data_IF_229156413614
#
_entry.id   IF_229156413614
#
_cell.length_a   1.000
_cell.length_b   1.000
_cell.length_c   1.000
_cell.angle_alpha   90.00
_cell.angle_beta   90.00
_cell.angle_gamma   90.00
#
_symmetry.space_group_name_H-M   'P 1'
#
loop_
_entity.id
_entity.type
_entity.pdbx_description
1 polymer ?
#
# COMPACT_ATOMS: atom_id res chain seq x y z
N UNK A 1 8.15 15.25 6.39
CA UNK A 1 8.63 14.58 7.48
C UNK A 1 7.90 14.10 8.89
N UNK A 2 8.32 12.97 9.20
CA UNK A 2 8.44 12.76 10.78
C UNK A 2 9.46 13.43 11.79
N UNK A 3 8.72 13.60 13.02
CA UNK A 3 9.46 14.10 13.72
C UNK A 3 9.97 13.04 14.69
N UNK A 4 11.76 12.93 15.35
CA UNK A 4 12.19 11.89 15.82
C UNK A 4 10.86 11.73 17.07
N UNK A 5 10.54 12.67 17.68
CA UNK A 5 9.44 12.75 19.03
C UNK A 5 8.60 11.63 18.62
N UNK A 6 7.71 11.80 17.19
CA UNK A 6 6.51 11.05 16.77
C UNK A 6 7.48 9.55 16.36
N UNK A 7 8.49 9.63 16.05
CA UNK A 7 8.80 7.95 16.17
C UNK A 7 8.81 7.61 17.55
N UNK A 8 9.39 8.39 18.32
CA UNK A 8 9.67 7.72 19.95
C UNK A 8 8.62 7.24 20.63
N UNK A 9 7.63 7.91 20.10
CA UNK A 9 5.66 7.94 20.71
C UNK A 9 5.31 6.32 20.13
N UNK A 10 5.67 5.82 19.28
CA UNK A 10 5.52 4.63 18.05
C UNK A 10 6.21 3.93 18.87
N UNK A 11 7.20 3.98 19.50
CA UNK A 11 8.12 3.14 20.07
C UNK A 11 7.67 2.96 21.36
N UNK A 12 7.53 3.91 22.30
CA UNK A 12 6.95 3.69 23.50
C UNK A 12 5.37 3.19 23.26
N UNK A 13 4.62 3.77 22.76
CA UNK A 13 3.37 3.10 22.42
C UNK A 13 3.24 1.28 21.87
N UNK A 14 3.94 0.88 21.21
CA UNK A 14 4.78 -0.21 21.28
C UNK A 14 4.78 -1.16 22.37
N UNK A 15 6.06 -0.41 23.25
CA UNK A 15 6.71 -1.06 24.81
C UNK A 15 5.37 -0.88 25.54
N UNK A 16 4.36 -0.08 25.51
CA UNK A 16 2.78 0.22 25.86
C UNK A 16 1.96 -0.28 25.94
N UNK A 17 1.16 -0.61 24.94
CA UNK A 17 0.10 -1.04 23.85
C UNK A 17 -0.98 -1.68 24.89
N UNK A 18 -1.45 -0.39 25.67
CA UNK A 18 -2.89 -0.11 26.68
C UNK A 18 -3.41 0.88 27.06
N UNK A 19 -4.41 0.83 27.41
CA UNK A 19 -5.34 2.12 27.07
C UNK A 19 -5.21 2.88 28.48
N UNK A 20 -4.76 3.02 29.73
CA UNK A 20 -3.78 3.88 30.75
C UNK A 20 -2.68 4.53 30.32
N UNK A 21 -1.91 3.94 29.82
CA UNK A 21 -1.04 4.82 29.06
C UNK A 21 -1.10 5.53 28.25
N UNK A 22 -2.02 5.18 27.30
CA UNK A 22 -2.38 5.39 25.75
C UNK A 22 -3.04 7.43 26.42
N UNK A 23 -4.14 7.12 27.97
CA UNK A 23 -4.60 8.21 27.87
C UNK A 23 -3.54 9.30 28.87
N UNK A 24 -2.58 9.13 29.72
CA UNK A 24 -1.84 9.49 30.08
C UNK A 24 -0.50 10.30 28.61
N UNK A 25 -0.44 9.59 27.54
CA UNK A 25 0.05 9.96 26.89
C UNK A 25 -0.82 10.65 25.81
N UNK A 26 -2.06 10.98 26.25
CA UNK A 26 -2.74 11.64 25.07
C UNK A 26 -2.22 12.85 24.13
N UNK A 27 -1.37 13.47 25.07
CA UNK A 27 -1.10 14.78 24.79
C UNK A 27 0.22 14.75 23.67
N UNK A 28 1.03 13.75 23.57
CA UNK A 28 1.70 13.22 22.42
C UNK A 28 1.46 12.56 21.35
N UNK A 29 -0.12 11.80 21.94
CA UNK A 29 -0.43 11.63 20.53
C UNK A 29 -0.88 12.47 19.80
N UNK A 30 -1.64 13.50 20.47
CA UNK A 30 -2.11 14.33 18.80
C UNK A 30 -0.84 15.39 18.81
N UNK A 31 0.18 15.54 19.29
CA UNK A 31 1.39 15.90 18.32
C UNK A 31 1.49 14.94 17.21
N UNK A 32 2.08 13.31 17.79
CA UNK A 32 1.83 12.55 16.72
C UNK A 32 0.95 12.65 15.74
N UNK A 33 -0.50 12.78 15.93
CA UNK A 33 -1.37 12.75 14.79
C UNK A 33 -1.18 13.75 13.95
N UNK A 34 -0.80 14.98 14.70
CA UNK A 34 -0.23 16.44 13.42
C UNK A 34 0.47 15.99 12.58
N UNK A 35 1.88 15.45 12.94
CA UNK A 35 2.67 15.37 12.09
C UNK A 35 2.15 13.87 10.91
N UNK A 36 1.72 12.99 11.53
CA UNK A 36 1.08 12.15 10.67
C UNK A 36 0.20 12.90 9.54
N UNK A 37 -0.53 13.52 10.19
CA UNK A 37 -1.33 14.03 8.95
C UNK A 37 -1.24 15.16 8.23
N UNK A 38 -0.21 15.74 8.44
CA UNK A 38 1.24 16.93 7.42
C UNK A 38 1.80 15.81 6.60
N UNK A 39 2.44 14.74 7.36
CA UNK A 39 2.75 13.65 6.05
C UNK A 39 2.33 13.13 5.24
N UNK A 40 1.22 12.92 5.51
CA UNK A 40 0.29 12.69 4.09
C UNK A 40 -0.13 14.01 3.31
N UNK A 41 -0.54 14.89 4.05
CA UNK A 41 -0.77 15.93 3.21
C UNK A 41 0.54 16.53 1.85
N UNK A 42 1.89 16.01 2.86
CA UNK A 42 3.13 16.59 1.90
C UNK A 42 2.85 15.18 0.50
N UNK A 43 2.35 13.88 0.99
CA UNK A 43 2.61 13.01 -0.07
C UNK A 43 1.43 13.10 -1.13
N UNK A 44 0.25 13.97 -0.90
CA UNK A 44 -0.86 14.57 -1.42
C UNK A 44 -0.35 15.23 -2.38
N UNK A 45 0.41 16.21 -1.67
CA UNK A 45 0.56 17.75 -2.56
C UNK A 45 1.86 16.90 -3.94
N UNK A 46 2.59 15.89 -3.63
CA UNK A 46 3.46 15.43 -4.36
C UNK A 46 3.61 14.53 -5.51
N UNK A 47 2.23 13.77 -5.08
CA UNK A 47 1.47 12.91 -5.85
C UNK A 47 0.32 13.14 -6.47
N UNK A 48 -0.18 14.03 -6.52
CA UNK A 48 -1.22 14.94 -7.30
C UNK A 48 -1.04 15.61 -8.61
N UNK A 49 -0.04 16.24 -8.79
CA UNK A 49 0.77 16.50 -9.93
C UNK A 49 1.30 15.38 -11.22
N UNK A 50 1.69 14.08 -10.72
CA UNK A 50 2.01 13.35 -11.03
C UNK A 50 1.21 12.08 -11.55
N UNK A 51 -0.09 12.29 -10.83
CA UNK A 51 -0.95 10.96 -10.97
C UNK A 51 -2.53 11.96 -10.54
N UNK A 52 -3.16 12.22 -11.98
CA UNK A 52 -4.16 13.10 -11.44
C UNK A 52 -5.62 12.04 -11.29
N UNK A 53 -5.48 10.88 -11.03
CA UNK A 53 -6.55 10.19 -10.52
C UNK A 53 -6.68 10.40 -8.82
N UNK A 54 -5.80 10.94 -8.34
CA UNK A 54 -5.63 11.13 -6.85
C UNK A 54 -5.67 12.67 -6.59
N UNK A 55 -6.95 13.62 -7.40
CA UNK A 55 -6.80 14.63 -7.49
C UNK A 55 -7.61 15.04 -5.96
N UNK A 56 -8.97 14.24 -6.04
CA UNK A 56 -10.36 14.79 -5.20
C UNK A 56 -9.96 13.89 -3.97
N UNK A 57 -8.63 13.29 -3.52
CA UNK A 57 -7.74 12.91 -2.40
C UNK A 57 -8.20 13.99 -1.24
N UNK A 58 -8.11 13.72 -0.04
CA UNK A 58 -8.17 14.74 1.05
C UNK A 58 -7.24 13.41 2.35
N UNK A 59 -6.94 14.55 3.22
CA UNK A 59 -5.74 13.96 4.28
C UNK A 59 -6.13 12.46 4.95
N UNK A 60 -7.78 13.14 5.27
CA UNK A 60 -8.88 11.96 5.95
C UNK A 60 -9.30 10.62 4.86
N UNK A 61 -9.06 10.73 3.61
CA UNK A 61 -9.00 9.45 2.67
C UNK A 61 -7.74 8.52 3.04
N UNK A 62 -6.90 8.90 3.19
CA UNK A 62 -5.42 8.69 2.67
C UNK A 62 -4.84 8.01 4.61
N UNK A 63 -5.47 8.10 5.70
CA UNK A 63 -5.04 7.64 7.34
C UNK A 63 -5.82 6.55 7.58
N UNK A 64 -5.11 6.07 8.68
CA UNK A 64 -5.63 4.82 9.15
C UNK A 64 -6.07 5.30 10.89
N UNK A 65 -6.57 5.16 11.59
CA UNK A 65 -7.12 5.27 12.83
C UNK A 65 -6.32 4.46 13.31
N UNK A 66 -5.48 4.90 14.60
CA UNK A 66 -4.65 4.40 15.51
C UNK A 66 -4.67 2.87 16.34
N UNK A 67 -6.82 2.80 16.25
CA UNK A 67 -6.76 1.60 17.13
C UNK A 67 -6.88 0.64 16.25
N UNK A 68 -6.57 -0.38 16.85
CA UNK A 68 -6.94 -2.20 16.05
C UNK A 68 -8.20 -2.69 16.18
N UNK A 69 -8.55 -3.52 15.19
CA UNK A 69 -9.24 -4.47 15.09
C UNK A 69 -8.99 -5.75 15.73
N UNK A 70 -9.33 -5.92 16.89
CA UNK A 70 -8.96 -7.11 17.96
C UNK A 70 -10.04 -7.96 18.21
N UNK A 71 -10.81 -8.26 17.68
CA UNK A 71 -12.17 -8.98 17.41
C UNK A 71 -11.67 -10.13 17.22
N UNK A 72 -10.93 -10.83 16.04
CA UNK A 72 -10.49 -12.02 16.09
C UNK A 72 -8.68 -12.32 16.03
N UNK A 73 -8.21 -11.08 16.27
CA UNK A 73 -6.48 -11.68 16.93
C UNK A 73 -6.28 -12.12 18.48
N UNK A 74 -5.39 -13.00 18.04
CA UNK A 74 -4.89 -13.72 19.11
C UNK A 74 -4.32 -12.23 19.93
N UNK A 75 -3.48 -11.41 19.83
CA UNK A 75 -3.19 -10.27 20.22
C UNK A 75 -4.04 -9.25 20.54
N UNK A 76 -4.35 -8.55 21.76
CA UNK A 76 -5.21 -8.14 22.07
C UNK A 76 -4.69 -6.54 22.39
N UNK A 77 -3.20 -6.26 22.10
CA UNK A 77 -3.00 -5.13 22.34
C UNK A 77 -3.67 -3.67 21.44
N UNK A 78 -4.28 -2.73 21.93
CA UNK A 78 -5.68 -1.96 21.01
C UNK A 78 -5.12 -0.98 20.52
N UNK A 79 -3.54 -0.55 20.11
CA UNK A 79 -3.27 0.33 19.40
C UNK A 79 -2.28 -0.18 18.62
N UNK A 80 -2.23 0.19 17.04
CA UNK A 80 -1.19 0.29 16.14
C UNK A 80 0.04 0.94 16.24
N UNK A 81 1.18 -0.22 16.17
CA UNK A 81 2.59 0.09 16.48
C UNK A 81 3.25 0.81 14.99
N UNK A 82 2.58 1.01 14.08
CA UNK A 82 2.90 1.85 12.97
C UNK A 82 1.98 2.61 12.20
N UNK A 83 2.23 3.58 11.41
CA UNK A 83 1.21 3.99 10.13
C UNK A 83 1.29 3.51 8.81
N UNK A 84 0.18 3.78 8.48
CA UNK A 84 0.38 3.79 6.57
C UNK A 84 -0.31 4.87 5.81
N UNK A 85 0.26 5.17 4.45
CA UNK A 85 -0.13 6.35 3.95
C UNK A 85 -1.08 5.47 2.59
N UNK A 86 -2.09 5.64 2.39
CA UNK A 86 -2.91 4.89 1.65
C UNK A 86 -3.48 5.98 0.45
N UNK A 87 -2.85 5.74 -0.67
CA UNK A 87 -3.00 6.92 -1.94
C UNK A 87 -4.41 5.82 -2.88
N UNK A 88 -5.29 6.11 -2.91
CA UNK A 88 -6.00 5.34 -4.61
C UNK A 88 -6.74 6.04 -4.79
N UNK A 89 -7.39 6.37 -6.08
CA UNK A 89 -7.85 6.84 -6.84
C UNK A 89 -9.66 6.11 -6.13
N UNK A 90 -9.53 5.45 -5.57
CA UNK A 90 -10.99 5.24 -5.19
C UNK A 90 -11.51 6.21 -3.56
N UNK A 91 -12.94 6.50 -3.91
CA UNK A 91 -12.88 6.54 -2.72
C UNK A 91 -13.48 5.60 -1.21
N UNK A 92 -13.12 5.69 0.29
CA UNK A 92 -12.68 5.00 0.76
C UNK A 92 -13.98 3.79 0.96
N UNK A 93 -13.55 2.15 0.71
CA UNK A 93 -14.17 1.10 0.49
C UNK A 93 -14.45 1.02 -0.88
N UNK A 94 -14.06 2.00 -1.88
CA UNK A 94 -13.62 0.75 -3.05
C UNK A 94 -12.72 0.24 -2.98
N UNK A 95 -12.25 -1.26 -3.99
CA UNK A 95 -11.32 -1.84 -3.59
C UNK A 95 -10.57 -1.30 -5.23
N UNK A 96 -9.38 -0.39 -4.52
CA UNK A 96 -8.83 -0.64 -5.85
C UNK A 96 -7.31 -0.54 -5.74
N UNK A 97 -6.96 -0.21 -6.87
CA UNK A 97 -4.83 -0.37 -6.92
C UNK A 97 -4.89 0.78 -6.10
N UNK A 98 -3.19 0.82 -5.63
CA UNK A 98 -2.91 2.32 -5.53
C UNK A 98 -1.47 2.27 -4.61
N UNK A 99 -1.06 3.66 -4.09
CA UNK A 99 0.54 3.34 -3.40
C UNK A 99 0.20 3.47 -2.10
N UNK A 100 0.97 2.76 -1.05
CA UNK A 100 1.26 2.36 -0.19
C UNK A 100 2.51 2.81 0.48
N UNK A 101 2.60 3.53 1.62
CA UNK A 101 3.71 3.78 2.64
C UNK A 101 3.77 3.29 3.97
N UNK A 102 3.98 2.57 4.60
CA UNK A 102 4.60 1.55 5.77
C UNK A 102 5.45 2.06 6.19
N UNK A 103 5.16 2.59 7.45
CA UNK A 103 6.39 3.37 8.54
C UNK A 103 5.96 2.81 9.80
N UNK A 104 6.87 1.28 10.15
CA UNK A 104 7.10 0.63 11.37
C UNK A 104 8.44 0.42 11.52
N UNK A 105 8.79 0.01 13.32
CA UNK A 105 10.42 -0.19 13.38
C UNK A 105 10.47 -1.38 13.05
N UNK A 106 9.30 -2.15 12.91
CA UNK A 106 9.74 -3.88 12.32
C UNK A 106 10.12 -3.80 11.18
N UNK A 107 10.00 -3.08 10.22
CA UNK A 107 10.16 -2.83 8.85
C UNK A 107 9.38 -1.79 8.34
N UNK A 108 9.93 -0.93 7.75
CA UNK A 108 9.04 0.23 6.40
C UNK A 108 9.38 -0.41 5.05
N UNK A 109 8.63 -0.02 3.93
CA UNK A 109 8.56 -0.43 3.21
C UNK A 109 7.46 0.55 2.35
N UNK A 110 7.53 0.75 1.05
CA UNK A 110 6.95 1.56 0.12
C UNK A 110 5.67 0.19 -0.73
N UNK A 111 4.49 0.48 -0.95
CA UNK A 111 4.25 -0.56 -2.15
C UNK A 111 3.50 0.03 -2.81
N UNK A 112 2.72 -0.37 -4.12
CA UNK A 112 1.57 -0.50 -5.22
C UNK A 112 1.15 -1.98 -5.54
N UNK A 113 0.22 -1.58 -6.10
CA UNK A 113 -0.48 -2.60 -6.97
C UNK A 113 -2.35 -2.59 -6.21
N UNK A 114 -2.54 -4.30 -5.94
CA UNK A 114 -3.74 -4.54 -5.59
C UNK A 114 -4.23 -5.37 -4.46
N UNK A 115 -4.05 -5.11 -3.27
CA UNK A 115 -4.01 -6.25 -2.34
C UNK A 115 -5.24 -6.57 -1.94
N UNK A 116 -5.17 -7.87 -1.87
CA UNK A 116 -6.20 -9.12 -1.53
C UNK A 116 -7.75 -8.50 -1.86
N UNK A 117 -7.73 -8.39 -3.25
CA UNK A 117 -8.76 -8.10 -4.35
C UNK A 117 -10.13 -9.10 -4.03
N UNK A 118 -11.32 -8.70 -3.82
CA UNK A 118 -12.42 -9.13 -3.52
C UNK A 118 -12.40 -10.25 -4.87
N UNK A 119 -13.36 -11.43 -5.01
CA UNK A 119 -13.50 -12.47 -5.72
C UNK A 119 -13.75 -12.04 -6.93
N UNK A 120 -14.64 -10.74 -7.29
CA UNK A 120 -15.45 -10.72 -8.30
C UNK A 120 -14.44 -9.63 -9.04
N UNK A 121 -13.52 -9.11 -8.01
CA UNK A 121 -12.40 -7.93 -8.79
C UNK A 121 -11.35 -8.48 -9.23
N UNK A 122 -11.07 -9.76 -8.41
CA UNK A 122 -9.71 -10.80 -8.87
C UNK A 122 -9.95 -11.71 -10.11
N UNK A 123 -11.20 -11.87 -10.29
CA UNK A 123 -11.90 -11.97 -12.12
C UNK A 123 -11.69 -11.33 -13.00
N UNK A 124 -12.15 -9.99 -12.87
CA UNK A 124 -12.11 -8.75 -13.50
C UNK A 124 -10.48 -8.81 -14.25
N UNK A 125 -9.51 -8.95 -12.88
CA UNK A 125 -8.08 -8.42 -13.18
C UNK A 125 -7.32 -9.48 -13.82
N UNK A 126 -7.71 -10.73 -13.06
CA UNK A 126 -7.46 -12.22 -14.05
C UNK A 126 -8.00 -12.15 -16.04
N UNK A 127 -9.11 -11.58 -16.40
CA UNK A 127 -9.71 -11.20 -17.09
C UNK A 127 -8.68 -10.15 -18.34
N UNK A 128 -8.51 -8.83 -17.57
CA UNK A 128 -7.48 -8.24 -18.05
C UNK A 128 -6.02 -8.90 -18.18
N UNK A 129 -5.34 -9.48 -17.64
CA UNK A 129 -4.10 -9.96 -17.69
C UNK A 129 -4.23 -11.51 -18.56
N UNK A 130 -5.50 -12.03 -19.06
CA UNK A 130 -5.33 -13.24 -19.37
C UNK A 130 -5.57 -12.25 -21.27
N UNK A 131 -6.06 -11.36 -21.47
CA UNK A 131 -6.31 -10.62 -22.63
C UNK A 131 -5.00 -9.26 -23.05
N UNK A 132 -4.26 -9.14 -22.26
CA UNK A 132 -3.36 -8.28 -22.25
C UNK A 132 -2.45 -8.40 -21.49
N UNK A 133 -1.66 -10.00 -21.38
CA UNK A 133 -0.46 -10.22 -20.52
C UNK A 133 0.62 -9.41 -21.40
N UNK A 134 0.94 -8.93 -22.55
CA UNK A 134 2.06 -8.42 -23.01
C UNK A 134 2.21 -7.14 -22.68
N UNK A 135 0.69 -6.52 -22.30
CA UNK A 135 1.07 -4.80 -21.87
C UNK A 135 1.68 -4.84 -20.36
N UNK A 136 1.06 -5.81 -19.66
CA UNK A 136 1.94 -6.22 -17.82
C UNK A 136 3.03 -6.64 -18.06
N UNK A 137 3.48 -7.32 -19.27
CA UNK A 137 4.33 -8.19 -18.95
C UNK A 137 5.70 -6.42 -19.44
N UNK A 138 5.37 -5.94 -20.28
CA UNK A 138 6.30 -4.53 -20.69
C UNK A 138 6.06 -3.91 -19.47
N UNK A 139 4.80 -3.44 -18.60
CA UNK A 139 5.40 -2.96 -17.20
C UNK A 139 6.56 -3.36 -16.43
N UNK A 140 6.01 -4.75 -16.21
CA UNK A 140 7.33 -5.39 -15.11
C UNK A 140 8.89 -5.47 -15.44
N UNK A 141 8.90 -5.39 -16.91
CA UNK A 141 10.04 -5.60 -17.24
C UNK A 141 10.90 -4.00 -17.49
N UNK A 142 9.91 -2.16 -17.23
CA UNK A 142 10.74 -1.41 -17.71
C UNK A 142 11.83 -1.66 -16.46
N UNK A 143 12.45 -0.66 -17.11
CA UNK A 143 13.90 -0.77 -15.98
C UNK A 143 13.84 -0.09 -14.82
N UNK A 144 13.36 1.11 -14.58
CA UNK A 144 13.01 1.47 -13.21
C UNK A 144 12.33 0.87 -12.50
N UNK A 145 11.03 0.19 -13.18
CA UNK A 145 9.97 -0.50 -11.87
C UNK A 145 11.04 -1.62 -11.82
N UNK A 146 11.70 -2.32 -12.72
CA UNK A 146 12.00 -3.64 -12.21
C UNK A 146 13.37 -3.63 -11.21
N UNK A 147 14.01 -2.58 -11.30
CA UNK A 147 15.19 -2.13 -10.53
C UNK A 147 14.30 -1.89 -8.49
N UNK A 148 13.74 -1.52 -8.53
CA UNK A 148 13.10 -0.64 -7.66
C UNK A 148 12.11 -1.52 -7.13
N UNK A 149 11.17 -2.58 -8.26
CA UNK A 149 10.15 -3.09 -7.09
C UNK A 149 10.39 -4.78 -7.62
N UNK A 150 10.77 -4.95 -8.68
CA UNK A 150 11.58 -6.41 -8.99
C UNK A 150 9.98 -7.07 -9.88
N UNK A 151 9.52 -7.96 -9.16
CA UNK A 151 8.10 -9.06 -9.90
C UNK A 151 7.23 -8.65 -8.57
N UNK A 152 6.00 -8.94 -8.68
CA UNK A 152 4.84 -9.25 -7.61
C UNK A 152 5.25 -9.92 -6.46
N UNK A 153 5.02 -9.84 -5.34
CA UNK A 153 5.14 -10.54 -3.92
C UNK A 153 4.69 -11.92 -4.34
N UNK A 154 5.55 -12.94 -4.82
CA UNK A 154 5.43 -14.63 -4.54
C UNK A 154 5.59 -15.22 -3.52
N UNK A 155 4.43 -15.54 -2.72
CA UNK A 155 4.32 -16.31 -1.64
C UNK A 155 3.20 -17.20 -1.77
N UNK A 156 3.77 -18.71 -0.79
CA UNK A 156 2.60 -19.61 -0.44
C UNK A 156 1.51 -19.32 -0.83
N UNK A 157 0.92 -18.04 0.13
CA UNK A 157 -0.51 -17.32 0.39
C UNK A 157 -0.84 -16.81 -0.47
N UNK A 158 0.00 -15.99 -1.54
CA UNK A 158 -0.49 -15.37 -2.57
C UNK A 158 -0.60 -15.98 -3.68
N UNK A 159 -0.21 -17.39 -3.60
CA UNK A 159 -0.36 -18.41 -5.09
C UNK A 159 -1.08 -19.35 -5.01
N UNK A 160 -2.10 -19.34 -6.08
CA UNK A 160 -2.76 -20.50 -6.32
C UNK A 160 -2.13 -22.02 -7.15
N UNK A 161 -2.07 -22.94 -6.16
CA UNK A 161 -1.00 -24.58 -6.42
C UNK A 161 -1.95 -25.04 -7.81
N UNK A 162 -3.20 -24.50 -8.28
CA UNK A 162 -3.84 -24.90 -9.19
C UNK A 162 -3.92 -23.70 -10.28
N UNK A 163 -4.15 -23.79 -11.68
CA UNK A 163 -4.93 -22.82 -12.11
C UNK A 163 -6.13 -22.17 -11.47
N UNK A 164 -6.11 -21.43 -11.72
CA UNK A 164 -8.08 -20.71 -11.48
C UNK A 164 -8.82 -20.99 -12.79
N UNK A 165 -9.94 -21.28 -12.23
CA UNK A 165 -10.93 -21.96 -12.82
C UNK A 165 -11.14 -21.16 -14.56
N UNK A 166 -11.43 -21.61 -15.14
CA UNK A 166 -11.31 -21.19 -16.78
C UNK A 166 -9.91 -20.86 -16.94
N UNK A 167 -9.10 -21.05 -17.30
CA UNK A 167 -7.72 -20.94 -17.53
C UNK A 167 -6.83 -22.12 -17.43
N UNK A 168 -6.35 -22.61 -18.45
CA UNK A 168 -5.47 -23.55 -19.08
C UNK A 168 -4.12 -23.99 -18.21
N UNK A 169 -3.73 -24.64 -18.18
CA UNK A 169 -1.80 -24.92 -17.21
C UNK A 169 -1.11 -23.95 -18.39
N UNK A 170 -1.23 -24.12 -19.99
CA UNK A 170 -0.27 -23.48 -20.59
C UNK A 170 -0.43 -22.30 -21.00
N UNK A 171 -1.40 -21.82 -20.67
CA UNK A 171 -1.95 -20.15 -20.79
C UNK A 171 -0.21 -19.42 -20.34
N UNK A 172 0.07 -18.56 -21.70
CA UNK A 172 1.21 -17.50 -21.73
C UNK A 172 1.32 -16.87 -20.41
N UNK A 173 -0.08 -16.34 -20.14
CA UNK A 173 0.02 -15.72 -18.25
C UNK A 173 -0.22 -16.63 -16.91
N UNK A 174 -0.02 -17.98 -17.20
CA UNK A 174 -0.85 -18.39 -15.96
C UNK A 174 -0.25 -18.61 -14.60
N UNK A 175 1.08 -17.96 -14.65
CA UNK A 175 1.71 -17.30 -13.64
C UNK A 175 1.41 -16.32 -12.66
N UNK A 176 0.79 -15.43 -13.31
CA UNK A 176 0.39 -14.57 -12.87
C UNK A 176 -1.39 -14.24 -12.74
N UNK A 177 -2.16 -15.28 -13.57
CA UNK A 177 -3.25 -15.72 -13.50
C UNK A 177 -3.58 -16.27 -11.93
N UNK A 178 -2.37 -17.11 -11.80
CA UNK A 178 -2.50 -18.03 -10.09
C UNK A 178 -2.39 -17.09 -8.84
N UNK A 179 -2.47 -15.91 -9.14
CA UNK A 179 -1.92 -15.04 -8.53
C UNK A 179 -3.30 -14.14 -7.45
N UNK A 180 -3.30 -14.13 -6.23
CA UNK A 180 -4.19 -13.93 -5.68
C UNK A 180 -4.50 -12.62 -4.76
N UNK A 181 -3.29 -11.53 -4.95
CA UNK A 181 -2.94 -10.45 -4.63
C UNK A 181 -1.84 -9.93 -5.93
N UNK A 182 -1.90 -8.60 -6.03
CA UNK A 182 -1.24 -8.24 -7.32
C UNK A 182 -0.41 -7.00 -7.14
N UNK A 183 0.43 -7.13 -6.06
CA UNK A 183 1.15 -5.99 -5.17
C UNK A 183 2.68 -6.29 -5.46
N UNK A 184 3.77 -5.57 -5.26
CA UNK A 184 5.24 -5.41 -5.35
C UNK A 184 5.43 -4.55 -4.08
N UNK A 185 6.29 -4.60 -3.30
CA UNK A 185 7.08 -4.04 -2.37
C UNK A 185 8.39 -3.53 -2.51
N UNK A 186 9.06 -2.24 -1.95
CA UNK A 186 10.28 -1.87 -1.98
C UNK A 186 10.49 -1.28 -0.45
N UNK A 187 11.44 -2.40 0.49
CA UNK A 187 11.72 -2.05 1.87
C UNK A 187 12.69 -0.36 1.50
N UNK A 188 12.44 0.04 3.12
CA UNK A 188 13.11 1.34 3.26
C UNK A 188 13.87 1.87 5.02
N UNK A 189 14.77 2.02 5.06
CA UNK A 189 15.24 2.36 6.73
C UNK A 189 14.23 2.87 7.28
N UNK A 190 13.76 2.93 8.59
CA UNK A 190 12.76 4.11 9.12
C UNK A 190 13.33 5.21 9.68
N UNK A 191 15.05 5.40 9.60
CA UNK A 191 15.47 6.44 9.81
C UNK A 191 14.80 7.92 8.45
N UNK A 192 15.31 7.06 7.24
CA UNK A 192 14.61 7.97 6.57
C UNK A 192 13.55 8.49 6.41
N UNK A 193 12.32 8.45 7.06
CA UNK A 193 11.27 9.12 7.35
C UNK A 193 11.52 10.56 7.91
N UNK A 194 12.43 10.97 9.11
CA UNK A 194 12.62 12.32 9.50
C UNK A 194 13.65 12.87 8.64
N UNK A 195 14.21 12.57 7.39
CA UNK A 195 14.46 13.31 6.77
C UNK A 195 14.07 14.23 5.67
N UNK A 196 14.46 15.85 5.33
CA UNK A 196 13.49 16.58 4.64
C UNK A 196 13.41 16.05 3.36
N UNK A 197 14.30 15.02 2.89
CA UNK A 197 13.84 14.62 1.20
C UNK A 197 13.12 13.41 1.24
N UNK A 198 12.51 12.82 2.44
CA UNK A 198 11.86 11.45 2.71
C UNK A 198 10.51 11.70 1.21
N UNK A 199 9.62 12.50 1.51
CA UNK A 199 8.38 12.67 0.45
C UNK A 199 9.24 12.84 -0.92
N UNK A 200 9.77 13.48 -0.89
CA UNK A 200 10.49 13.73 -2.93
C UNK A 200 10.88 12.52 -3.07
N UNK A 201 11.92 11.75 -2.25
CA UNK A 201 12.71 10.04 -2.34
C UNK A 201 11.54 9.27 -2.61
N UNK A 202 10.50 8.92 -1.59
CA UNK A 202 9.37 8.04 -1.84
C UNK A 202 8.77 8.25 -3.01
N UNK A 203 8.02 9.65 -3.56
CA UNK A 203 7.41 10.15 -5.00
C UNK A 203 7.97 9.62 -5.81
N UNK A 204 9.26 9.40 -5.98
CA UNK A 204 10.27 9.06 -7.24
C UNK A 204 10.36 7.84 -7.81
N UNK A 205 9.78 6.90 -6.69
CA UNK A 205 9.63 5.76 -6.09
C UNK A 205 8.75 5.19 -6.86
N UNK A 206 7.37 6.00 -6.06
CA UNK A 206 5.93 5.59 -6.08
C UNK A 206 5.14 5.53 -7.13
N UNK A 207 5.73 6.87 -8.05
CA UNK A 207 5.19 6.70 -9.68
C UNK A 207 5.78 6.00 -10.17
N UNK A 208 6.20 4.85 -10.22
CA UNK A 208 6.94 4.01 -10.76
C UNK A 208 5.96 2.90 -10.84
N UNK A 209 4.86 2.93 -9.90
CA UNK A 209 3.79 1.84 -9.99
C UNK A 209 2.80 2.29 -10.78
N UNK A 210 2.56 4.10 -11.40
CA UNK A 210 1.52 4.19 -11.56
C UNK A 210 1.31 3.61 -12.97
N UNK A 211 1.90 2.93 -14.00
CA UNK A 211 1.71 2.48 -14.92
C UNK A 211 0.72 0.96 -14.60
N UNK A 212 1.25 0.10 -13.43
CA UNK A 212 0.89 -1.04 -12.91
C UNK A 212 -0.73 -0.89 -12.16
N UNK A 213 -0.79 0.66 -11.36
CA UNK A 213 -1.81 0.98 -11.23
C UNK A 213 -2.92 0.98 -11.95
N UNK A 214 -2.98 1.59 -13.04
CA UNK A 214 -3.42 2.36 -14.10
C UNK A 214 -3.84 0.77 -14.64
N UNK A 215 -3.02 0.11 -15.57
CA UNK A 215 -3.28 -1.66 -15.63
C UNK A 215 -4.72 -2.01 -14.70
N UNK A 216 -4.56 -1.92 -13.45
CA UNK A 216 -5.16 -2.97 -12.81
C UNK A 216 -6.26 -2.01 -11.97
N UNK A 217 -6.44 -0.93 -12.38
CA UNK A 217 -7.71 0.21 -12.14
C UNK A 217 -8.91 -0.09 -13.31
N UNK A 218 -7.95 0.07 -14.91
CA UNK A 218 -8.86 -0.33 -15.80
C UNK A 218 -9.43 -1.54 -15.85
N UNK A 219 -9.02 -2.92 -15.42
CA UNK A 219 -9.60 -3.78 -14.80
C UNK A 219 -11.07 -3.69 -14.46
N UNK A 220 -10.82 -2.98 -12.89
CA UNK A 220 -12.28 -2.84 -11.90
C UNK A 220 -13.01 -1.71 -12.69
N UNK A 221 -12.63 -0.79 -13.06
CA UNK A 221 -13.56 -0.07 -13.53
C UNK A 221 -14.24 -0.19 -15.09
N UNK A 222 -13.84 -1.06 -15.94
CA UNK A 222 -14.39 -1.49 -17.07
C UNK A 222 -16.06 -2.26 -16.76
N UNK A 223 -17.10 -1.39 -17.36
CA UNK A 223 -18.44 -1.82 -17.52
C UNK A 223 -18.14 -3.47 -17.81
N UNK A 224 -18.89 -4.28 -17.22
CA UNK A 224 -18.92 -5.44 -18.22
C UNK A 224 -19.46 -5.54 -19.53
#
# INVERSE_FOLDING_TARGET
MLSKDSLQFLDDLKANNNRDWFLDNKKRYEVFKKDYQQLVGDFLDAMKPLDPSLEMLEVKNCTFRINRDIRFSKDKSPYKDHIGVWLSSGSKGMNRSGYYVHIARAGSFIAGGFYCPEAEDLKKVRKEIAYFYEDLEEILKEKNFKKEFGDFDRNEKNILKNPPRGYEKDHPAIEFLKLKSFETSQKFDIEEVTKEDFVSKMTKKLILLKPLNDFINRAVTSED
#
